data_IF_764754536358
#
_entry.id   IF_764754536358
#
_cell.length_a   1.000
_cell.length_b   1.000
_cell.length_c   1.000
_cell.angle_alpha   90.00
_cell.angle_beta   90.00
_cell.angle_gamma   90.00
#
_symmetry.space_group_name_H-M   'P 1'
#
loop_
_entity.id
_entity.type
_entity.pdbx_description
1 polymer ?
#
# COMPACT_ATOMS: atom_id res chain seq x y z
N UNK A 1 5.74 11.54 -9.80
CA UNK A 1 4.64 10.23 -10.17
C UNK A 1 5.28 9.38 -9.52
N UNK A 2 4.31 8.85 -8.77
CA UNK A 2 5.60 7.28 -7.69
C UNK A 2 5.15 6.18 -9.14
N UNK A 3 6.28 5.38 -9.04
CA UNK A 3 6.73 4.26 -9.23
C UNK A 3 5.45 3.71 -9.73
N UNK A 4 5.13 2.88 -10.86
CA UNK A 4 3.96 1.70 -11.21
C UNK A 4 4.40 0.74 -10.08
N UNK A 5 3.38 0.39 -8.85
CA UNK A 5 3.60 -1.01 -8.42
C UNK A 5 3.16 -2.03 -9.31
N UNK A 6 4.09 -3.36 -9.44
CA UNK A 6 3.98 -4.48 -10.11
C UNK A 6 4.70 -5.48 -9.16
N UNK A 7 4.81 -5.69 -7.87
CA UNK A 7 5.24 -6.47 -6.70
C UNK A 7 4.03 -7.66 -6.76
N UNK A 8 2.93 -7.17 -6.86
CA UNK A 8 1.92 -8.27 -6.49
C UNK A 8 1.66 -8.98 -7.34
N UNK A 9 1.52 -9.06 -9.10
CA UNK A 9 2.11 -9.50 -10.05
C UNK A 9 2.66 -10.67 -10.21
N UNK A 10 4.10 -10.07 -9.61
CA UNK A 10 5.60 -10.71 -9.85
C UNK A 10 5.47 -11.73 -9.00
N UNK A 11 5.03 -11.57 -7.66
CA UNK A 11 5.36 -12.54 -6.27
C UNK A 11 4.12 -13.13 -6.64
N UNK A 12 3.07 -12.71 -6.45
CA UNK A 12 1.65 -13.42 -6.00
C UNK A 12 0.96 -14.26 -7.27
N UNK A 13 1.14 -13.44 -8.52
CA UNK A 13 0.63 -14.20 -9.30
C UNK A 13 0.13 -15.09 -10.48
N UNK A 14 0.66 -16.48 -9.42
CA UNK A 14 0.70 -17.75 -9.90
C UNK A 14 -0.40 -18.02 -8.75
N UNK A 15 -0.01 -18.05 -7.61
CA UNK A 15 -0.50 -18.35 -6.72
C UNK A 15 -2.08 -17.44 -5.87
N UNK A 16 -2.04 -16.28 -6.17
CA UNK A 16 -3.13 -15.37 -5.85
C UNK A 16 -3.86 -14.64 -6.83
N UNK A 17 -4.17 -14.68 -8.52
CA UNK A 17 -3.91 -13.76 -9.58
C UNK A 17 -4.98 -12.96 -9.40
N UNK A 18 -5.83 -12.98 -8.49
CA UNK A 18 -6.74 -11.06 -8.12
C UNK A 18 -6.40 -10.92 -7.10
N UNK A 19 -5.83 -11.19 -6.01
CA UNK A 19 -5.22 -10.44 -4.89
C UNK A 19 -3.74 -9.88 -5.35
N UNK A 20 -2.90 -10.34 -6.51
CA UNK A 20 -1.81 -9.72 -7.01
C UNK A 20 -2.80 -8.31 -7.88
N UNK A 21 -3.45 -8.78 -8.55
CA UNK A 21 -4.25 -7.82 -9.66
C UNK A 21 -4.95 -6.40 -8.76
N UNK A 22 -5.46 -7.12 -7.91
CA UNK A 22 -5.95 -6.17 -6.42
C UNK A 22 -5.24 -5.19 -5.91
N UNK A 23 -4.15 -5.94 -5.64
CA UNK A 23 -2.64 -4.60 -5.52
C UNK A 23 -2.22 -4.11 -5.96
N UNK A 24 -2.17 -4.17 -7.27
CA UNK A 24 -0.72 -3.53 -8.31
C UNK A 24 -2.02 -2.56 -8.79
N UNK A 25 -3.20 -3.21 -9.28
CA UNK A 25 -4.06 -1.70 -10.55
C UNK A 25 -5.42 -1.32 -9.29
N UNK A 26 -5.69 -1.66 -8.34
CA UNK A 26 -6.93 -1.18 -7.72
C UNK A 26 -5.96 -0.62 -6.52
N UNK A 27 -5.16 -0.84 -5.66
CA UNK A 27 -4.70 -0.27 -4.22
C UNK A 27 -3.44 0.68 -4.34
N UNK A 28 -2.84 -0.12 -5.09
CA UNK A 28 -1.49 1.63 -5.93
C UNK A 28 -2.02 1.91 -6.96
N UNK A 29 -2.49 1.07 -8.27
CA UNK A 29 -2.80 1.69 -9.77
C UNK A 29 -3.89 2.70 -9.41
N UNK A 30 -4.89 2.97 -8.20
CA UNK A 30 -5.86 4.12 -8.32
C UNK A 30 -6.09 4.54 -6.87
N UNK A 31 -6.18 3.85 -5.85
CA UNK A 31 -6.21 4.40 -4.61
C UNK A 31 -4.77 5.04 -4.20
N UNK A 32 -3.91 4.57 -4.31
CA UNK A 32 -2.69 5.28 -3.83
C UNK A 32 -2.07 6.40 -4.49
N UNK A 33 -2.58 6.75 -5.95
CA UNK A 33 -2.15 7.62 -7.00
C UNK A 33 -3.26 8.88 -6.62
N UNK A 34 -4.34 8.61 -5.92
CA UNK A 34 -5.23 9.88 -5.70
C UNK A 34 -4.31 10.90 -4.92
N UNK A 35 -2.99 11.10 -5.03
CA UNK A 35 -2.11 11.91 -4.56
C UNK A 35 -2.85 13.30 -4.29
N UNK A 36 -3.60 14.30 -5.54
CA UNK A 36 -4.33 15.54 -5.50
C UNK A 36 -5.64 15.35 -4.50
N UNK A 37 -6.11 14.64 -4.08
CA UNK A 37 -7.27 14.06 -3.06
C UNK A 37 -6.91 14.23 -1.31
N UNK A 38 -5.45 13.52 -1.38
CA UNK A 38 -4.92 13.22 -0.25
C UNK A 38 -3.39 12.80 -0.39
N UNK A 39 -2.43 13.54 0.13
CA UNK A 39 -0.65 13.18 0.01
C UNK A 39 -0.56 12.03 0.37
N UNK A 40 0.58 11.59 -0.22
CA UNK A 40 1.28 10.61 0.32
C UNK A 40 1.49 10.41 1.45
N UNK A 41 1.80 11.39 2.04
CA UNK A 41 2.42 11.77 3.61
C UNK A 41 1.46 11.21 4.30
N UNK A 42 0.28 12.40 4.41
CA UNK A 42 -0.93 12.05 5.15
C UNK A 42 -1.68 10.43 4.92
N UNK A 43 -1.90 9.99 3.70
CA UNK A 43 -1.94 8.44 3.75
C UNK A 43 -1.26 7.70 4.34
N UNK A 44 0.32 7.87 4.35
CA UNK A 44 1.09 6.98 4.65
C UNK A 44 1.21 7.61 7.11
N UNK A 45 0.62 8.50 7.22
CA UNK A 45 0.43 8.45 9.01
C UNK A 45 -0.82 7.91 8.95
N UNK A 46 -2.32 8.07 8.13
CA UNK A 46 -3.27 7.43 8.71
C UNK A 46 -3.14 5.97 8.45
N UNK A 47 -2.21 5.30 7.41
CA UNK A 47 -2.32 3.50 7.26
C UNK A 47 -1.12 3.49 8.77
N UNK A 48 -0.40 4.01 9.28
CA UNK A 48 0.26 3.92 10.47
C UNK A 48 -0.43 3.82 11.52
N UNK A 49 -1.43 4.98 12.04
CA UNK A 49 -2.10 4.96 13.09
C UNK A 49 -3.28 4.09 13.18
N UNK A 50 -3.28 3.58 11.89
CA UNK A 50 -4.60 2.13 11.59
C UNK A 50 -4.42 0.87 12.48
N UNK A 51 -3.06 0.57 11.82
CA UNK A 51 -2.55 -0.17 11.80
C UNK A 51 -1.77 -0.49 13.79
N UNK A 52 -1.20 0.47 14.08
CA UNK A 52 -0.97 0.54 15.23
C UNK A 52 -2.03 0.76 16.29
N UNK A 53 -3.22 1.44 16.01
CA UNK A 53 -4.55 1.07 16.93
C UNK A 53 -5.37 -0.25 16.89
N UNK A 54 -5.10 -1.66 15.92
CA UNK A 54 -5.64 -2.40 15.72
C UNK A 54 -4.06 -2.96 16.52
N UNK A 55 -2.94 -2.51 17.08
CA UNK A 55 -2.25 -4.05 17.42
C UNK A 55 -1.16 -4.29 16.06
N UNK A 56 -1.21 -4.42 15.00
CA UNK A 56 -0.69 -5.05 13.84
C UNK A 56 0.65 -4.22 13.96
N UNK A 57 1.66 -4.81 14.76
CA UNK A 57 2.94 -4.63 15.05
C UNK A 57 3.77 -4.54 14.01
N UNK A 58 3.49 -5.72 13.38
CA UNK A 58 4.97 -6.46 12.53
C UNK A 58 5.01 -5.76 11.33
N UNK A 59 3.27 -5.37 10.86
CA UNK A 59 2.78 -4.22 9.57
C UNK A 59 3.31 -3.08 9.88
N UNK A 60 2.76 -2.89 11.01
CA UNK A 60 3.11 -1.27 11.47
C UNK A 60 5.31 -0.99 11.27
N UNK A 61 5.73 -1.44 11.79
CA UNK A 61 7.18 -1.79 11.71
C UNK A 61 8.02 -1.19 10.25
N UNK A 62 6.74 -2.34 9.41
CA UNK A 62 7.29 -2.27 8.00
C UNK A 62 6.66 -0.87 7.22
N UNK A 63 5.79 -0.54 7.64
CA UNK A 63 5.10 0.76 6.91
C UNK A 63 5.74 2.01 8.03
N UNK A 64 6.37 2.10 9.02
CA UNK A 64 6.78 2.83 9.61
C UNK A 64 8.32 3.18 8.59
N UNK A 65 8.99 2.10 8.29
CA UNK A 65 10.02 2.34 7.40
C UNK A 65 10.48 2.69 6.14
N UNK A 66 8.87 2.92 5.27
CA UNK A 66 8.90 3.46 4.41
C UNK A 66 7.87 4.69 4.36
N UNK A 67 7.04 5.46 5.47
CA UNK A 67 6.49 6.45 5.19
C UNK A 67 6.99 7.63 4.74
N UNK A 68 6.58 8.31 4.04
CA UNK A 68 6.66 9.58 3.36
C UNK A 68 7.09 10.31 4.40
#
# INVERSE_FOLDING_TARGET
>A
MAKKQTAGREQLGEFAPKFAELNDDVLFGEVWSREDQLSARDRSVITCVSLMSQGLFPQLEAHMKIAK
#
